data_IF_680891440918
#
_entry.id   IF_680891440918
#
_cell.length_a   1.000
_cell.length_b   1.000
_cell.length_c   1.000
_cell.angle_alpha   90.00
_cell.angle_beta   90.00
_cell.angle_gamma   90.00
#
_symmetry.space_group_name_H-M   'P 1'
#
loop_
_entity.id
_entity.type
_entity.pdbx_description
1 polymer ?
#
# COMPACT_ATOMS: atom_id res chain seq x y z
N UNK A 1 11.59 1.51 -8.56
CA UNK A 1 12.21 0.01 -9.38
C UNK A 1 11.25 -0.32 -9.83
N UNK A 2 11.13 -1.18 -10.99
CA UNK A 2 10.49 -2.18 -11.32
C UNK A 2 10.85 -3.33 -12.19
N UNK A 3 10.60 -4.24 -12.11
CA UNK A 3 10.49 -5.89 -13.06
C UNK A 3 9.47 -6.12 -13.18
N UNK A 4 9.31 -6.79 -14.79
CA UNK A 4 8.09 -7.32 -15.05
C UNK A 4 8.84 -8.26 -16.06
N UNK A 5 7.95 -9.36 -16.45
CA UNK A 5 7.92 -10.29 -16.61
C UNK A 5 6.39 -10.56 -18.02
N UNK A 6 6.58 -11.52 -18.62
CA UNK A 6 5.46 -11.44 -19.90
C UNK A 6 5.51 -12.61 -20.94
N UNK A 7 5.08 -13.77 -20.53
CA UNK A 7 5.40 -14.81 -21.38
C UNK A 7 4.43 -15.67 -22.01
N UNK A 8 4.40 -16.18 -23.41
CA UNK A 8 2.96 -17.11 -23.36
C UNK A 8 3.51 -17.90 -24.58
N UNK A 9 2.84 -19.41 -24.68
CA UNK A 9 3.20 -20.43 -25.22
C UNK A 9 1.90 -20.86 -25.62
N UNK A 10 2.40 -21.35 -27.13
CA UNK A 10 0.48 -21.95 -27.66
C UNK A 10 0.94 -23.30 -28.02
N UNK A 11 0.00 -24.59 -28.41
CA UNK A 11 0.32 -25.80 -28.60
C UNK A 11 -0.93 -25.90 -29.37
N UNK A 12 -0.43 -26.43 -31.06
CA UNK A 12 -1.49 -26.90 -31.58
C UNK A 12 -1.64 -28.44 -31.32
N UNK A 13 -3.31 -28.34 -30.93
CA UNK A 13 -3.44 -30.13 -31.26
C UNK A 13 -4.26 -30.47 -31.67
N UNK A 14 -3.60 -31.12 -32.71
CA UNK A 14 -4.93 -31.71 -34.30
C UNK A 14 -4.51 -30.32 -35.10
N UNK A 15 -5.39 -30.37 -36.42
CA UNK A 15 -5.86 -28.73 -36.97
C UNK A 15 -6.47 -28.09 -36.73
N UNK A 16 -7.53 -28.23 -35.54
CA UNK A 16 -8.38 -27.24 -35.34
C UNK A 16 -8.20 -27.03 -33.67
N UNK A 17 -7.64 -27.38 -32.87
CA UNK A 17 -7.39 -27.04 -31.69
C UNK A 17 -6.05 -26.73 -31.48
N UNK A 18 -6.57 -25.44 -30.71
CA UNK A 18 -5.47 -24.83 -29.52
C UNK A 18 -5.03 -24.83 -28.11
N UNK A 19 -3.87 -25.09 -27.39
CA UNK A 19 -3.73 -24.93 -26.10
C UNK A 19 -2.96 -23.89 -26.12
N UNK A 20 -3.08 -23.00 -24.80
CA UNK A 20 -2.57 -21.66 -24.55
C UNK A 20 -2.20 -21.58 -23.16
N UNK A 21 -0.71 -21.28 -22.97
CA UNK A 21 -0.72 -20.57 -21.31
C UNK A 21 0.12 -19.57 -21.49
N UNK A 22 -0.21 -18.67 -20.18
CA UNK A 22 0.08 -16.90 -20.23
C UNK A 22 0.94 -17.31 -19.21
N UNK A 23 1.61 -15.98 -18.59
CA UNK A 23 2.13 -15.53 -17.51
C UNK A 23 2.69 -13.83 -17.50
N UNK A 24 2.06 -13.09 -16.73
CA UNK A 24 2.50 -11.90 -16.54
C UNK A 24 2.93 -11.81 -15.14
N UNK A 25 3.97 -11.33 -14.48
CA UNK A 25 4.63 -11.16 -13.08
C UNK A 25 5.19 -9.61 -13.28
N UNK A 26 4.81 -8.98 -12.53
CA UNK A 26 5.55 -7.69 -12.39
C UNK A 26 6.12 -7.52 -10.27
N UNK A 27 7.19 -7.03 -10.22
CA UNK A 27 7.41 -6.21 -9.24
C UNK A 27 7.62 -4.67 -9.40
N UNK A 28 7.30 -3.73 -8.54
CA UNK A 28 7.39 -2.41 -7.77
C UNK A 28 8.20 -2.34 -6.94
N UNK A 29 9.26 -1.63 -6.83
CA UNK A 29 9.47 -1.19 -5.57
C UNK A 29 9.19 0.43 -5.42
N UNK A 30 8.57 1.07 -4.65
CA UNK A 30 8.83 2.68 -4.26
C UNK A 30 9.05 3.34 -2.91
N UNK A 31 9.56 4.16 -2.74
CA UNK A 31 9.98 4.72 -1.74
C UNK A 31 9.36 6.73 -1.67
N UNK A 32 8.60 6.42 -0.71
CA UNK A 32 8.34 7.80 -0.31
C UNK A 32 8.63 8.64 1.03
N UNK A 33 9.53 9.93 0.67
CA UNK A 33 10.31 10.83 1.59
C UNK A 33 9.52 11.80 1.84
N UNK A 34 9.34 12.19 3.46
CA UNK A 34 9.19 13.65 3.91
C UNK A 34 10.20 14.20 4.76
N UNK A 35 9.87 14.80 5.54
CA UNK A 35 10.93 16.09 5.82
C UNK A 35 11.19 14.92 7.72
N UNK A 36 11.90 15.65 8.16
CA UNK A 36 12.19 15.05 9.23
C UNK A 36 10.98 15.49 10.31
N UNK A 37 11.08 14.82 11.41
CA UNK A 37 9.92 14.70 12.34
C UNK A 37 10.01 16.03 12.71
N UNK A 38 8.93 17.29 12.90
CA UNK A 38 8.54 17.80 14.00
C UNK A 38 7.61 17.80 14.75
N UNK A 39 9.02 17.68 16.11
CA UNK A 39 8.70 17.33 17.35
C UNK A 39 8.15 18.90 18.36
N UNK A 40 7.25 18.82 18.62
CA UNK A 40 6.42 19.70 20.15
C UNK A 40 6.38 19.55 21.10
N UNK A 41 7.00 19.45 22.36
CA UNK A 41 7.00 19.21 23.72
C UNK A 41 5.47 20.59 24.27
N UNK A 42 5.08 20.69 23.14
CA UNK A 42 3.44 21.53 23.72
C UNK A 42 2.34 20.58 24.38
N UNK A 43 2.03 21.13 25.09
CA UNK A 43 0.69 20.43 25.82
C UNK A 43 -0.52 20.18 24.68
N UNK A 44 -0.18 20.52 23.46
CA UNK A 44 -1.37 20.46 22.76
C UNK A 44 -2.10 18.72 22.58
N UNK A 45 -3.04 18.81 22.03
CA UNK A 45 -3.65 17.60 21.81
C UNK A 45 -3.13 16.93 20.32
N UNK A 46 -2.81 17.96 19.45
CA UNK A 46 -1.67 17.42 17.83
C UNK A 46 -1.14 16.56 18.45
N UNK A 47 -0.78 15.54 17.46
CA UNK A 47 -0.43 14.40 16.74
C UNK A 47 1.30 14.48 16.79
N UNK A 48 1.85 15.39 16.43
CA UNK A 48 3.35 15.60 17.09
C UNK A 48 3.61 16.28 18.52
N UNK A 49 2.00 16.64 19.19
CA UNK A 49 2.86 17.14 20.94
C UNK A 49 3.25 16.27 21.71
N UNK A 50 4.03 15.71 22.29
CA UNK A 50 4.47 14.79 22.76
C UNK A 50 4.70 14.92 24.31
N UNK A 51 4.24 16.31 24.50
CA UNK A 51 3.85 16.71 26.07
C UNK A 51 4.96 17.26 26.78
N UNK A 52 4.88 17.44 28.18
CA UNK A 52 5.96 17.89 29.24
C UNK A 52 6.96 16.63 29.44
N UNK A 53 6.96 15.86 29.60
CA UNK A 53 7.78 14.59 29.50
C UNK A 53 9.02 14.83 28.94
N UNK A 54 8.89 15.70 27.61
CA UNK A 54 9.87 15.51 26.52
C UNK A 54 10.53 17.40 26.75
N UNK A 55 10.22 18.23 27.86
CA UNK A 55 11.08 19.20 27.95
C UNK A 55 12.32 19.19 28.20
N UNK A 56 12.92 20.08 28.19
CA UNK A 56 14.90 20.06 28.37
C UNK A 56 15.29 20.04 29.58
N UNK A 57 15.71 19.26 30.29
CA UNK A 57 15.53 19.50 31.63
C UNK A 57 17.14 20.02 31.95
N UNK A 58 16.76 20.63 33.10
CA UNK A 58 18.07 21.19 33.91
C UNK A 58 18.72 19.41 34.30
N UNK A 59 20.11 19.29 34.03
CA UNK A 59 21.07 17.90 35.02
C UNK A 59 22.24 18.40 34.68
N UNK A 60 23.04 17.37 35.47
CA UNK A 60 24.91 17.11 34.91
C UNK A 60 25.16 17.65 33.58
N UNK A 61 24.24 16.92 32.75
CA UNK A 61 24.16 16.42 30.87
C UNK A 61 24.22 17.79 30.67
N UNK A 62 22.76 18.38 31.07
CA UNK A 62 22.37 19.47 29.87
C UNK A 62 22.65 20.91 30.68
N UNK A 63 23.43 20.93 31.87
CA UNK A 63 23.41 22.24 32.28
C UNK A 63 23.96 23.33 31.47
N UNK A 64 24.73 23.04 30.77
CA UNK A 64 25.88 24.24 29.68
C UNK A 64 24.93 24.20 28.81
N UNK A 65 24.14 23.55 28.11
CA UNK A 65 23.04 23.61 27.32
C UNK A 65 22.17 24.78 28.12
N UNK A 66 21.29 24.11 28.75
CA UNK A 66 20.37 25.14 29.67
C UNK A 66 20.75 26.35 30.00
N UNK A 67 21.77 26.60 30.85
CA UNK A 67 22.33 27.54 31.02
C UNK A 67 22.53 28.86 30.03
N UNK A 68 22.94 28.24 28.75
CA UNK A 68 23.06 29.41 27.59
C UNK A 68 21.61 29.61 27.15
N UNK A 69 20.18 28.44 27.14
CA UNK A 69 19.48 28.89 26.76
C UNK A 69 18.02 29.73 27.88
N UNK A 70 18.30 29.08 28.93
CA UNK A 70 17.86 30.07 29.97
C UNK A 70 18.33 31.55 30.20
N UNK A 71 19.22 31.92 29.88
CA UNK A 71 20.24 33.05 29.79
C UNK A 71 19.41 33.99 28.63
N UNK A 72 19.88 33.19 27.50
CA UNK A 72 18.92 34.08 26.33
C UNK A 72 17.31 34.36 26.55
N UNK A 73 16.45 33.20 26.72
CA UNK A 73 14.83 33.37 27.40
C UNK A 73 15.00 34.37 28.63
N UNK A 74 15.75 34.67 29.10
CA UNK A 74 15.52 35.57 30.67
C UNK A 74 16.35 37.20 30.26
N UNK A 75 16.91 37.05 29.07
CA UNK A 75 17.19 38.32 28.47
C UNK A 75 16.35 38.90 28.33
N UNK A 76 15.31 38.30 27.11
CA UNK A 76 13.98 38.65 26.12
C UNK A 76 12.46 38.79 26.97
N UNK A 77 12.74 38.05 27.96
CA UNK A 77 11.44 37.98 28.65
C UNK A 77 11.40 38.74 30.04
N UNK A 78 12.63 39.15 30.17
CA UNK A 78 13.01 39.16 31.77
C UNK A 78 13.41 38.20 32.65
N UNK A 79 14.03 38.34 33.87
CA UNK A 79 14.89 37.41 34.58
C UNK A 79 13.51 36.79 35.50
N UNK A 80 12.77 37.73 36.26
CA UNK A 80 11.45 37.58 37.03
C UNK A 80 10.61 36.93 36.23
N UNK A 81 10.61 36.61 35.12
CA UNK A 81 9.18 35.96 34.63
C UNK A 81 9.69 34.86 34.33
N UNK A 82 10.75 34.37 34.71
CA UNK A 82 11.53 32.44 34.56
C UNK A 82 11.67 31.87 35.54
N UNK A 83 11.51 30.62 35.89
CA UNK A 83 11.94 30.13 36.70
C UNK A 83 13.16 28.94 36.35
N UNK A 84 14.45 28.94 36.72
CA UNK A 84 15.54 28.08 36.93
C UNK A 84 15.70 27.42 37.92
N UNK A 85 15.71 26.04 36.55
CA UNK A 85 15.53 25.11 37.09
C UNK A 85 14.27 24.21 36.23
N UNK A 86 13.11 25.01 36.33
CA UNK A 86 12.16 24.19 35.24
C UNK A 86 12.65 23.80 33.99
N UNK A 87 11.94 22.93 33.51
CA UNK A 87 12.24 21.93 32.19
C UNK A 87 12.05 23.51 31.07
N UNK A 88 12.82 23.21 30.33
CA UNK A 88 12.31 23.87 28.82
C UNK A 88 11.35 23.58 27.92
N UNK A 89 10.69 23.79 27.42
CA UNK A 89 9.41 23.51 26.72
C UNK A 89 9.97 24.35 24.60
N UNK A 90 9.95 23.85 23.76
CA UNK A 90 10.56 23.73 22.55
C UNK A 90 9.77 23.03 21.67
N UNK A 91 9.89 23.65 20.02
CA UNK A 91 9.80 23.41 19.11
C UNK A 91 10.63 22.85 18.21
N UNK A 92 10.72 21.72 17.56
CA UNK A 92 11.91 21.12 16.63
C UNK A 92 11.89 20.19 15.90
N UNK A 93 12.85 20.82 14.84
CA UNK A 93 12.96 19.97 13.42
C UNK A 93 13.62 18.74 13.92
N UNK A 94 13.53 17.56 14.16
CA UNK A 94 14.33 15.87 14.60
C UNK A 94 15.50 16.02 12.98
N UNK A 95 16.44 16.99 12.35
CA UNK A 95 17.29 16.60 11.38
C UNK A 95 17.90 15.15 11.91
N UNK A 96 18.19 15.00 13.32
CA UNK A 96 18.99 13.88 13.60
C UNK A 96 18.76 13.27 13.23
N UNK A 97 16.71 12.70 13.29
CA UNK A 97 16.05 11.61 13.32
C UNK A 97 16.15 11.43 11.81
N UNK A 98 16.93 12.16 10.62
CA UNK A 98 16.60 11.58 9.45
C UNK A 98 15.59 11.88 8.91
N UNK A 99 15.14 12.01 7.43
CA UNK A 99 14.04 12.15 7.03
C UNK A 99 12.80 10.59 6.82
N UNK A 100 11.65 11.29 7.03
CA UNK A 100 10.99 9.78 7.12
C UNK A 100 10.89 9.02 5.96
N UNK A 101 10.82 7.86 5.94
CA UNK A 101 10.28 7.37 4.52
C UNK A 101 9.52 5.84 5.03
N UNK A 102 8.58 6.31 3.42
CA UNK A 102 7.81 4.93 3.49
C UNK A 102 8.21 3.82 2.39
N UNK A 103 8.54 2.77 2.75
CA UNK A 103 8.92 1.90 1.02
C UNK A 103 8.01 1.25 0.98
N UNK A 104 7.18 0.86 -0.35
CA UNK A 104 6.28 0.11 -0.65
C UNK A 104 6.23 -0.37 -1.90
N UNK A 105 6.03 -2.14 -1.66
CA UNK A 105 6.77 -3.07 -2.60
C UNK A 105 5.13 -3.72 -3.22
N UNK A 106 5.48 -3.86 -4.30
CA UNK A 106 3.85 -4.83 -5.00
C UNK A 106 4.41 -5.55 -5.79
N UNK A 107 3.96 -6.80 -5.83
CA UNK A 107 4.10 -7.97 -6.36
C UNK A 107 3.28 -8.37 -7.11
N UNK A 108 2.66 -8.63 -8.66
CA UNK A 108 1.76 -9.39 -9.20
C UNK A 108 1.96 -9.78 -10.21
N UNK A 109 1.19 -10.87 -10.05
CA UNK A 109 1.06 -11.93 -11.38
C UNK A 109 0.03 -12.24 -11.61
N UNK A 110 -0.25 -12.96 -12.87
CA UNK A 110 -1.13 -13.64 -13.59
C UNK A 110 -1.12 -14.62 -14.51
N UNK A 111 -1.78 -15.77 -14.30
CA UNK A 111 -1.44 -17.06 -14.79
C UNK A 111 -2.75 -17.33 -15.85
N UNK A 112 -2.65 -17.75 -17.04
CA UNK A 112 -3.61 -18.02 -17.46
C UNK A 112 -2.98 -19.25 -18.19
N UNK A 113 -4.38 -20.12 -18.38
CA UNK A 113 -4.41 -21.33 -19.12
C UNK A 113 -5.71 -21.55 -19.78
N UNK A 114 -5.91 -22.11 -21.29
CA UNK A 114 -6.83 -22.14 -21.62
C UNK A 114 -6.59 -23.40 -23.31
N UNK A 115 -7.76 -23.64 -23.52
CA UNK A 115 -8.26 -24.25 -24.50
C UNK A 115 -9.27 -23.82 -25.68
N UNK A 116 -9.05 -23.70 -27.18
CA UNK A 116 -9.99 -23.20 -27.64
C UNK A 116 -10.28 -24.08 -29.04
N UNK A 117 -10.74 -23.73 -29.95
CA UNK A 117 -10.66 -24.97 -31.24
C UNK A 117 -12.41 -24.96 -31.80
N UNK A 118 -12.61 -26.30 -32.67
CA UNK A 118 -13.56 -26.20 -33.57
C UNK A 118 -14.19 -27.41 -33.18
N UNK A 119 -15.24 -27.71 -32.63
CA UNK A 119 -15.90 -28.99 -32.96
C UNK A 119 -16.89 -28.84 -33.83
N UNK A 120 -17.06 -29.59 -34.99
CA UNK A 120 -17.80 -29.41 -35.99
C UNK A 120 -17.68 -27.96 -36.58
N UNK A 121 -18.72 -27.40 -36.62
CA UNK A 121 -18.79 -25.83 -37.04
C UNK A 121 -19.11 -24.59 -36.05
N UNK A 122 -18.60 -25.46 -34.64
CA UNK A 122 -18.81 -24.47 -33.54
C UNK A 122 -17.28 -24.34 -32.87
N UNK A 123 -17.05 -22.84 -32.90
CA UNK A 123 -15.93 -22.56 -32.32
C UNK A 123 -16.22 -22.81 -30.77
N UNK A 124 -15.50 -23.11 -29.51
CA UNK A 124 -15.42 -23.04 -28.21
C UNK A 124 -14.29 -22.37 -27.61
N UNK A 125 -14.34 -21.87 -26.65
CA UNK A 125 -13.10 -21.22 -25.92
C UNK A 125 -12.99 -21.83 -24.35
N UNK A 126 -12.58 -21.99 -23.81
CA UNK A 126 -12.45 -22.20 -21.49
C UNK A 126 -10.83 -21.76 -21.92
N UNK A 127 -11.17 -21.27 -20.68
CA UNK A 127 -9.81 -20.07 -19.48
C UNK A 127 -10.16 -20.29 -18.38
N UNK A 128 -9.14 -20.51 -17.67
CA UNK A 128 -8.93 -20.54 -16.02
C UNK A 128 -7.64 -19.47 -16.32
N UNK A 129 -8.09 -18.44 -15.34
CA UNK A 129 -7.68 -17.58 -14.92
C UNK A 129 -7.16 -17.43 -13.69
N UNK A 130 -5.98 -17.02 -12.96
CA UNK A 130 -5.22 -16.75 -11.66
C UNK A 130 -4.70 -15.66 -11.37
N UNK A 131 -4.85 -14.92 -10.80
CA UNK A 131 -4.25 -13.29 -10.61
C UNK A 131 -4.16 -12.69 -8.75
N UNK A 132 -2.84 -12.56 -8.65
CA UNK A 132 -2.95 -11.98 -7.26
C UNK A 132 -1.99 -10.40 -7.69
N UNK A 133 -2.48 -9.59 -6.53
CA UNK A 133 -1.57 -8.64 -6.56
C UNK A 133 -1.56 -8.04 -4.84
N UNK A 134 -0.21 -7.82 -4.60
CA UNK A 134 0.27 -8.02 -3.43
C UNK A 134 0.82 -6.83 -2.98
N UNK A 135 0.58 -5.68 -2.20
CA UNK A 135 1.30 -4.42 -2.01
C UNK A 135 1.59 -4.24 -0.56
N UNK A 136 2.68 -4.14 0.06
CA UNK A 136 2.97 -4.17 1.98
C UNK A 136 3.72 -2.66 1.47
N UNK A 137 3.75 -1.94 2.80
CA UNK A 137 4.49 -0.75 2.87
C UNK A 137 4.73 -1.14 4.41
N UNK A 138 6.18 -0.62 4.46
CA UNK A 138 7.32 -0.72 5.67
C UNK A 138 7.72 0.75 5.70
N UNK A 139 7.24 1.19 7.45
CA UNK A 139 8.35 2.48 7.30
C UNK A 139 9.92 1.82 7.26
N UNK A 140 10.69 3.21 6.87
CA UNK A 140 11.72 2.90 6.86
C UNK A 140 12.21 4.00 7.70
N UNK A 141 13.36 4.70 7.82
CA UNK A 141 14.19 5.93 8.25
C UNK A 141 13.24 6.93 8.66
N UNK A 142 13.73 7.73 10.10
CA UNK A 142 12.95 8.65 10.78
C UNK A 142 11.70 8.36 11.27
N UNK A 143 11.25 7.18 11.25
CA UNK A 143 10.26 6.97 11.94
C UNK A 143 10.86 6.31 13.56
N UNK A 144 10.35 7.00 14.66
CA UNK A 144 10.41 5.88 16.22
C UNK A 144 9.03 5.63 17.01
N UNK A 145 9.57 4.52 17.69
CA UNK A 145 8.37 4.32 18.82
C UNK A 145 8.29 5.34 19.93
N UNK A 146 6.59 5.75 19.73
CA UNK A 146 6.94 7.17 20.53
C UNK A 146 6.96 7.30 22.37
N UNK A 147 7.20 5.97 22.97
CA UNK A 147 7.57 6.51 24.49
C UNK A 147 8.64 5.90 24.34
N UNK A 148 9.68 5.63 23.81
CA UNK A 148 11.18 5.47 23.56
C UNK A 148 11.60 6.84 23.04
N UNK A 149 10.62 7.34 22.02
CA UNK A 149 11.29 8.82 21.49
C UNK A 149 11.71 10.01 22.92
N UNK A 150 10.06 9.80 23.49
CA UNK A 150 9.62 10.76 24.75
C UNK A 150 10.90 10.74 26.04
N UNK A 151 11.33 9.07 26.62
CA UNK A 151 12.06 8.75 27.22
C UNK A 151 13.73 9.60 26.91
N UNK A 152 13.85 9.49 25.54
CA UNK A 152 15.16 9.97 24.98
C UNK A 152 15.25 10.99 25.37
N UNK A 153 13.97 11.98 24.69
CA UNK A 153 14.29 13.37 24.83
C UNK A 153 14.03 14.06 26.37
N UNK A 154 13.34 13.46 27.16
CA UNK A 154 12.87 13.62 28.46
C UNK A 154 13.71 13.82 29.71
N UNK A 155 15.28 12.28 28.86
CA UNK A 155 16.29 12.06 29.89
C UNK A 155 17.57 13.69 29.45
N UNK A 156 17.56 14.20 28.34
CA UNK A 156 18.11 15.90 27.43
C UNK A 156 19.05 15.16 27.07
N UNK A 157 19.57 13.81 26.96
CA UNK A 157 20.72 13.48 26.08
C UNK A 157 20.50 13.93 24.82
N UNK A 158 19.52 13.79 23.83
CA UNK A 158 19.36 14.66 22.61
C UNK A 158 19.07 16.14 22.86
N UNK A 159 19.61 16.68 22.42
CA UNK A 159 20.05 18.68 22.36
C UNK A 159 19.18 19.12 21.26
N UNK A 160 17.58 19.93 21.13
CA UNK A 160 16.94 20.26 20.59
C UNK A 160 17.93 21.69 19.73
N UNK A 161 19.20 22.22 20.76
CA UNK A 161 19.45 23.73 20.55
C UNK A 161 20.75 23.84 20.16
N UNK A 162 21.00 22.69 19.45
CA UNK A 162 22.86 22.40 18.42
C UNK A 162 22.37 24.04 17.54
N UNK A 163 23.35 24.45 18.11
CA UNK A 163 23.73 25.92 16.80
C UNK A 163 23.74 24.65 15.20
N UNK A 164 23.81 26.06 14.39
CA UNK A 164 24.07 25.33 12.79
C UNK A 164 25.35 24.69 12.92
N UNK A 165 25.16 23.50 12.15
CA UNK A 165 26.53 22.60 12.12
C UNK A 165 27.19 21.80 13.47
N UNK A 166 26.68 22.07 14.29
CA UNK A 166 27.24 21.41 15.33
C UNK A 166 25.67 19.66 14.68
N UNK A 167 26.65 18.42 15.79
CA UNK A 167 26.15 17.29 15.18
C UNK A 167 25.60 16.64 17.08
N UNK A 168 24.34 16.25 17.25
CA UNK A 168 24.33 15.35 18.30
C UNK A 168 25.16 14.24 18.99
N UNK A 169 25.07 14.02 20.20
CA UNK A 169 26.07 13.27 20.55
C UNK A 169 26.31 11.77 20.05
N UNK A 170 26.94 10.98 20.19
CA UNK A 170 27.30 9.49 19.44
C UNK A 170 26.06 9.05 20.72
N UNK A 171 26.06 9.46 21.99
CA UNK A 171 25.01 8.75 23.47
C UNK A 171 23.32 8.94 22.86
N UNK A 172 23.51 10.32 21.96
CA UNK A 172 22.03 10.95 21.67
C UNK A 172 22.09 10.45 20.22
N UNK A 173 22.79 9.76 19.60
CA UNK A 173 22.44 9.09 17.95
C UNK A 173 21.86 7.86 18.56
N UNK A 174 22.80 7.27 19.50
CA UNK A 174 22.51 5.25 19.48
C UNK A 174 20.60 5.66 20.72
N UNK A 175 20.52 6.73 21.36
CA UNK A 175 19.18 6.39 21.86
C UNK A 175 18.09 6.81 20.52
N UNK A 176 18.40 7.43 19.67
CA UNK A 176 17.58 7.63 18.55
C UNK A 176 17.39 6.22 17.73
N UNK A 177 18.68 5.98 17.39
CA UNK A 177 18.61 4.40 16.73
C UNK A 177 17.73 3.32 17.67
N UNK A 178 18.08 3.42 19.47
CA UNK A 178 17.32 2.31 19.76
C UNK A 178 15.65 2.32 20.12
N UNK A 179 15.26 4.03 19.37
CA UNK A 179 14.03 4.17 19.44
C UNK A 179 13.32 4.33 17.97
N UNK A 180 14.21 3.39 17.18
CA UNK A 180 13.65 3.58 15.69
C UNK A 180 12.10 2.63 15.70
N UNK A 181 11.75 2.89 14.99
CA UNK A 181 10.67 1.93 14.61
C UNK A 181 11.07 1.54 12.98
N UNK A 182 11.52 1.67 11.88
CA UNK A 182 12.46 1.06 11.09
C UNK A 182 12.33 -0.27 10.87
N UNK A 183 11.37 -1.00 9.89
CA UNK A 183 11.10 -2.10 9.39
C UNK A 183 9.79 -2.50 9.62
N UNK A 184 8.86 -1.73 10.71
CA UNK A 184 8.11 -1.49 11.20
C UNK A 184 6.70 -1.47 9.81
N UNK A 185 5.82 -2.97 9.42
CA UNK A 185 4.78 -2.85 8.87
C UNK A 185 3.76 -2.43 8.91
N UNK A 186 3.70 -1.19 7.55
CA UNK A 186 2.53 -0.06 8.03
C UNK A 186 1.00 -0.88 7.52
N UNK A 187 1.41 -0.91 6.48
CA UNK A 187 0.02 -1.63 5.86
C UNK A 187 0.61 -2.69 4.94
N UNK A 188 -0.97 -3.43 4.54
CA UNK A 188 -0.53 -4.58 3.10
C UNK A 188 -1.62 -4.57 2.66
N UNK A 189 -1.81 -5.20 1.62
CA UNK A 189 -3.37 -5.82 1.14
C UNK A 189 -2.77 -6.78 -0.14
N UNK A 190 -3.54 -8.04 0.04
CA UNK A 190 -3.21 -8.76 -1.22
C UNK A 190 -4.76 -8.65 -2.50
N UNK A 191 -4.83 -8.69 -3.05
CA UNK A 191 -5.86 -9.14 -3.96
C UNK A 191 -5.93 -10.21 -4.97
N UNK A 192 -6.86 -11.20 -4.82
CA UNK A 192 -6.67 -12.69 -5.62
C UNK A 192 -8.12 -13.03 -6.37
N UNK A 193 -7.65 -13.05 -7.48
CA UNK A 193 -9.03 -13.47 -8.64
C UNK A 193 -8.51 -15.10 -9.49
N UNK A 194 -9.61 -15.47 -9.12
CA UNK A 194 -9.71 -17.06 -9.61
C UNK A 194 -11.15 -16.93 -10.82
N UNK A 195 -10.97 -16.83 -12.24
CA UNK A 195 -11.86 -17.27 -12.89
C UNK A 195 -12.07 -18.54 -14.10
N UNK A 196 -13.07 -18.97 -14.01
CA UNK A 196 -12.95 -20.09 -15.16
C UNK A 196 -13.94 -19.81 -15.89
N UNK A 197 -13.66 -19.19 -17.46
CA UNK A 197 -14.71 -19.03 -18.13
C UNK A 197 -14.58 -20.05 -19.65
N UNK A 198 -16.14 -20.49 -20.02
CA UNK A 198 -16.06 -20.79 -21.16
C UNK A 198 -17.29 -20.23 -22.47
N UNK A 199 -16.87 -20.07 -23.48
CA UNK A 199 -17.82 -20.19 -24.37
C UNK A 199 -17.97 -20.93 -25.53
N UNK A 200 -18.83 -20.81 -26.40
CA UNK A 200 -19.44 -21.49 -27.90
C UNK A 200 -20.10 -20.79 -29.19
N UNK A 201 -19.85 -20.52 -29.80
CA UNK A 201 -20.24 -19.40 -31.29
C UNK A 201 -20.27 -20.39 -32.55
N UNK A 202 -20.97 -20.15 -32.87
CA UNK A 202 -21.59 -20.59 -34.49
C UNK A 202 -22.46 -20.44 -35.21
N UNK A 203 -23.02 -21.40 -36.04
CA UNK A 203 -24.47 -21.16 -36.89
C UNK A 203 -25.47 -22.10 -36.67
N UNK A 204 -26.74 -21.16 -35.91
CA UNK A 204 -27.35 -22.21 -36.70
C UNK A 204 -28.05 -23.12 -37.45
N UNK A 205 -27.42 -23.75 -38.23
CA UNK A 205 -27.43 -24.27 -39.51
C UNK A 205 -28.96 -24.73 -39.67
N UNK A 206 -29.86 -25.00 -39.08
CA UNK A 206 -31.06 -25.38 -38.46
C UNK A 206 -32.13 -24.30 -39.19
N UNK A 207 -31.90 -22.77 -39.06
CA UNK A 207 -32.88 -21.89 -38.98
C UNK A 207 -31.86 -21.21 -39.77
N UNK A 208 -32.35 -20.67 -41.08
CA UNK A 208 -31.81 -19.47 -41.76
C UNK A 208 -33.33 -18.21 -42.41
N UNK A 209 -32.90 -17.11 -42.21
CA UNK A 209 -33.27 -15.95 -42.44
C UNK A 209 -32.85 -15.84 -43.99
N UNK A 210 -33.86 -14.64 -44.41
CA UNK A 210 -33.66 -14.14 -45.69
C UNK A 210 -32.35 -13.85 -46.16
N UNK A 211 -31.72 -13.12 -45.10
CA UNK A 211 -30.01 -12.30 -45.16
C UNK A 211 -29.18 -13.84 -45.00
N UNK A 212 -29.72 -14.55 -44.30
CA UNK A 212 -28.32 -15.98 -44.03
C UNK A 212 -28.71 -16.61 -42.78
N UNK A 213 -27.75 -17.64 -42.32
CA UNK A 213 -27.97 -18.65 -41.63
C UNK A 213 -27.82 -17.42 -40.15
N UNK A 214 -28.64 -17.65 -39.02
CA UNK A 214 -28.38 -17.42 -37.20
C UNK A 214 -27.04 -17.42 -36.79
N UNK A 215 -26.36 -16.43 -36.51
CA UNK A 215 -25.19 -17.11 -35.92
C UNK A 215 -25.65 -17.03 -34.24
N UNK A 216 -24.99 -17.50 -33.44
CA UNK A 216 -25.42 -17.80 -31.72
C UNK A 216 -24.08 -17.74 -30.98
N UNK A 217 -23.63 -17.18 -29.78
CA UNK A 217 -22.75 -17.02 -28.84
C UNK A 217 -23.56 -17.42 -27.68
N UNK A 218 -22.75 -18.17 -26.79
CA UNK A 218 -22.79 -18.38 -25.28
C UNK A 218 -21.95 -18.61 -24.28
N UNK A 219 -22.02 -18.23 -23.02
CA UNK A 219 -20.67 -18.34 -22.51
C UNK A 219 -21.33 -18.48 -20.84
N UNK A 220 -20.71 -19.01 -20.00
CA UNK A 220 -20.16 -18.77 -18.60
C UNK A 220 -18.93 -18.24 -17.74
N UNK A 221 -19.36 -17.06 -17.23
CA UNK A 221 -18.02 -16.76 -16.26
C UNK A 221 -18.19 -17.02 -14.98
N UNK A 222 -17.33 -17.96 -14.12
CA UNK A 222 -17.08 -18.27 -12.87
C UNK A 222 -16.45 -17.49 -12.32
N UNK A 223 -16.25 -16.89 -10.81
CA UNK A 223 -14.85 -15.92 -10.70
C UNK A 223 -15.19 -15.65 -9.46
N UNK A 224 -14.30 -16.15 -8.43
CA UNK A 224 -13.84 -15.81 -6.95
C UNK A 224 -12.87 -14.66 -6.79
N UNK A 225 -13.38 -13.67 -6.03
CA UNK A 225 -12.59 -12.20 -5.76
C UNK A 225 -12.15 -12.36 -4.72
N UNK A 226 -11.19 -12.22 -3.83
CA UNK A 226 -10.77 -12.30 -2.14
C UNK A 226 -9.85 -11.02 -2.16
N UNK A 227 -10.12 -10.28 -1.04
CA UNK A 227 -9.13 -9.17 -0.75
C UNK A 227 -8.60 -9.19 0.65
N UNK A 228 -7.67 -9.37 0.87
CA UNK A 228 -6.83 -8.99 2.29
C UNK A 228 -6.37 -8.08 2.87
N UNK A 229 -6.72 -7.82 3.91
CA UNK A 229 -5.73 -6.68 4.46
C UNK A 229 -5.21 -7.03 5.68
N UNK A 230 -4.14 -6.50 5.79
CA UNK A 230 -3.20 -6.49 7.33
C UNK A 230 -2.20 -5.30 7.56
N UNK A 231 -1.90 -5.36 8.89
CA UNK A 231 -0.70 -4.46 9.11
C UNK A 231 -0.51 -4.52 10.86
N UNK A 232 0.81 -4.08 10.90
CA UNK A 232 1.38 -4.45 12.14
C UNK A 232 1.12 -2.85 12.98
N UNK A 233 0.23 -3.76 14.26
CA UNK A 233 -0.44 -2.85 15.23
C UNK A 233 0.63 -1.87 16.18
N UNK A 234 1.76 -2.15 15.77
CA UNK A 234 3.20 -1.33 16.01
C UNK A 234 2.96 0.00 15.08
N UNK A 235 2.33 0.08 14.19
CA UNK A 235 2.25 1.31 13.08
C UNK A 235 1.39 1.90 13.74
N UNK A 236 0.38 1.93 14.31
CA UNK A 236 -0.50 2.58 15.32
C UNK A 236 -0.03 4.36 15.62
N UNK A 237 -0.34 5.63 15.18
CA UNK A 237 0.38 6.62 15.97
C UNK A 237 0.62 6.66 17.31
N UNK A 238 0.03 5.97 18.33
CA UNK A 238 -0.11 5.99 19.13
C UNK A 238 1.19 5.46 19.89
N UNK A 239 1.75 3.95 19.48
CA UNK A 239 3.15 3.29 19.46
C UNK A 239 3.80 4.20 18.24
N UNK A 240 3.79 4.17 17.41
CA UNK A 240 4.97 4.88 16.49
C UNK A 240 4.67 6.52 16.25
N UNK A 241 5.42 7.03 16.67
CA UNK A 241 5.04 8.76 16.57
C UNK A 241 5.15 9.08 14.90
N UNK A 242 4.16 9.33 14.91
CA UNK A 242 3.76 10.70 13.86
C UNK A 242 3.48 9.70 12.56
N UNK A 243 3.00 8.50 12.68
CA UNK A 243 2.74 7.03 11.89
C UNK A 243 1.65 7.92 10.94
N UNK A 244 1.21 7.55 9.46
CA UNK A 244 0.47 8.26 8.69
C UNK A 244 -0.76 7.50 9.05
N UNK A 245 -0.69 6.41 9.52
CA UNK A 245 -1.91 4.70 9.78
C UNK A 245 -2.57 4.71 11.24
N UNK A 246 -3.17 5.11 11.68
CA UNK A 246 -3.89 4.48 12.92
C UNK A 246 -4.48 3.21 13.18
N UNK A 247 -4.99 2.77 12.60
CA UNK A 247 -5.29 1.05 12.57
C UNK A 247 -5.41 0.38 11.67
N UNK A 248 -3.81 -0.41 11.46
CA UNK A 248 -3.75 -1.30 10.79
C UNK A 248 -4.61 -2.76 10.17
N UNK A 249 -5.30 -2.99 10.96
CA UNK A 249 -6.22 -4.16 11.03
C UNK A 249 -7.50 -3.68 11.24
N UNK A 250 -7.77 -2.68 10.77
CA UNK A 250 -9.53 -2.39 10.69
C UNK A 250 -10.11 -2.57 9.70
N UNK A 251 -9.60 -2.77 8.29
CA UNK A 251 -10.20 -3.74 7.41
C UNK A 251 -9.89 -5.14 7.16
N UNK A 252 -10.92 -5.99 7.01
CA UNK A 252 -11.10 -7.22 7.59
C UNK A 252 -10.91 -8.14 5.99
N UNK A 253 -10.75 -9.44 5.93
CA UNK A 253 -10.87 -10.39 4.81
C UNK A 253 -12.35 -10.04 4.00
N UNK A 254 -12.46 -9.91 2.94
CA UNK A 254 -13.59 -10.74 2.33
C UNK A 254 -13.54 -10.75 0.87
N UNK A 255 -14.53 -11.62 0.42
CA UNK A 255 -14.55 -12.68 -0.24
C UNK A 255 -15.88 -12.45 -1.34
N UNK A 256 -15.81 -12.13 -2.42
CA UNK A 256 -17.61 -12.87 -3.41
C UNK A 256 -17.25 -13.34 -4.48
N UNK A 257 -18.51 -14.16 -4.75
CA UNK A 257 -18.64 -15.09 -6.20
C UNK A 257 -19.33 -14.50 -7.44
N UNK A 258 -18.84 -14.52 -8.44
CA UNK A 258 -19.22 -13.79 -9.52
C UNK A 258 -20.22 -15.14 -9.95
N UNK A 259 -21.14 -14.84 -10.61
CA UNK A 259 -21.81 -16.10 -11.76
C UNK A 259 -22.43 -15.77 -12.19
N UNK A 260 -21.87 -15.74 -13.81
CA UNK A 260 -23.06 -14.88 -14.91
C UNK A 260 -23.13 -15.90 -16.08
N UNK A 261 -23.75 -15.90 -16.48
CA UNK A 261 -24.23 -16.46 -17.95
C UNK A 261 -24.64 -15.30 -18.90
N UNK A 262 -24.16 -15.68 -19.99
CA UNK A 262 -24.21 -15.06 -21.54
C UNK A 262 -25.12 -15.85 -22.46
N UNK A 263 -25.61 -14.87 -23.13
CA UNK A 263 -26.04 -15.08 -25.10
C UNK A 263 -26.41 -14.03 -25.93
N UNK A 264 -26.03 -14.05 -26.77
CA UNK A 264 -25.79 -13.24 -27.94
C UNK A 264 -25.99 -14.10 -29.15
N UNK A 265 -27.22 -13.43 -29.98
CA UNK A 265 -27.79 -13.70 -31.36
C UNK A 265 -27.37 -12.49 -32.58
N UNK A 266 -26.91 -13.13 -33.47
CA UNK A 266 -26.67 -12.35 -34.94
C UNK A 266 -27.99 -12.72 -36.05
N UNK A 267 -28.79 -11.99 -35.68
CA UNK A 267 -30.21 -12.21 -36.96
C UNK A 267 -30.48 -11.54 -38.07
N UNK A 268 -29.36 -12.10 -38.91
CA UNK A 268 -29.49 -11.27 -41.13
C UNK A 268 -30.86 -11.49 -41.29
N UNK A 269 -31.67 -10.52 -40.91
CA UNK A 269 -32.90 -10.75 -41.77
C UNK A 269 -33.49 -10.57 -42.79
N UNK A 270 -32.89 -9.61 -43.42
CA UNK A 270 -32.41 -9.03 -44.70
C UNK A 270 -31.24 -8.82 -45.45
N UNK A 271 -30.76 -9.19 -46.36
CA UNK A 271 -29.77 -8.40 -47.01
C UNK A 271 -29.51 -7.24 -46.40
N UNK A 272 -28.27 -7.27 -46.35
CA UNK A 272 -27.66 -5.78 -45.64
C UNK A 272 -28.35 -5.32 -44.29
N UNK A 273 -29.38 -5.96 -43.67
CA UNK A 273 -29.79 -5.90 -42.12
C UNK A 273 -29.95 -7.09 -41.15
N UNK A 274 -29.16 -6.47 -40.09
CA UNK A 274 -28.98 -7.40 -39.18
C UNK A 274 -29.14 -7.10 -38.11
N UNK A 275 -30.00 -8.02 -37.27
CA UNK A 275 -30.36 -7.42 -35.56
C UNK A 275 -29.29 -8.19 -34.91
N UNK A 276 -28.60 -7.34 -33.52
CA UNK A 276 -28.06 -8.27 -32.56
C UNK A 276 -29.11 -7.95 -31.56
N UNK A 277 -29.05 -9.27 -30.54
CA UNK A 277 -29.53 -9.33 -29.71
C UNK A 277 -28.55 -10.25 -28.95
N UNK A 278 -28.11 -9.23 -27.16
CA UNK A 278 -27.70 -9.74 -26.31
C UNK A 278 -28.36 -9.94 -25.09
N UNK A 279 -28.28 -10.99 -23.75
CA UNK A 279 -28.64 -10.95 -22.19
C UNK A 279 -27.37 -11.95 -21.62
N UNK A 280 -27.38 -10.97 -20.84
CA UNK A 280 -27.00 -11.71 -19.05
C UNK A 280 -27.19 -11.61 -18.03
N UNK A 281 -27.31 -12.31 -17.49
CA UNK A 281 -27.69 -12.41 -16.09
C UNK A 281 -26.10 -12.82 -15.40
N UNK A 282 -25.70 -11.85 -14.27
CA UNK A 282 -24.82 -11.97 -13.29
C UNK A 282 -25.34 -12.57 -11.81
#
# INVERSE_FOLDING_TARGET
>A
DSIDFIGRATFRIGTTHEAYVEMTASKVDVAKTFEPNQISSSTSTAATALGPSTWYPLNSTTQATYDTVYNALAGYFGAGQLNYGAPIAYRWRCMACGPRQIETTTKSYRFVAGIGGLVGDWNYDVGLTRGSSKSESILGTGFHYTDALKAALGSGLINPFLAPGQQQSAAAMAALDAASAAGVKLYGGESLVTTLDASVSGELGFFKLPGGSIAMAAGIDLRREEFRFDGDQRADKRTVFNAPFDDANALGDVSRDIRAVFVEFNLPVFKNFDINLAGRYD
#
